data_IF_033114567242
#
_entry.id   IF_033114567242
#
_cell.length_a   1.000
_cell.length_b   1.000
_cell.length_c   1.000
_cell.angle_alpha   90.00
_cell.angle_beta   90.00
_cell.angle_gamma   90.00
#
_symmetry.space_group_name_H-M   'P 1'
#
loop_
_entity.id
_entity.type
_entity.pdbx_description
1 polymer ?
#
# COMPACT_ATOMS: atom_id res chain seq x y z
N UNK A 1 5.61 -19.29 -5.03
CA UNK A 1 6.67 -18.83 -5.85
C UNK A 1 7.48 -20.50 -5.95
N UNK A 2 6.76 -21.33 -6.10
CA UNK A 2 7.02 -22.74 -6.52
C UNK A 2 8.34 -23.03 -7.64
N UNK A 3 7.57 -21.93 -8.53
CA UNK A 3 8.06 -21.76 -10.52
C UNK A 3 9.11 -20.88 -10.73
N UNK A 4 10.04 -20.70 -9.62
CA UNK A 4 11.25 -19.62 -9.31
C UNK A 4 12.55 -20.52 -9.16
N UNK A 5 12.48 -21.72 -8.22
CA UNK A 5 13.28 -22.27 -7.48
C UNK A 5 13.30 -23.79 -7.85
N UNK A 6 14.36 -24.51 -7.84
CA UNK A 6 14.62 -26.02 -8.03
C UNK A 6 14.82 -26.23 -6.29
N UNK A 7 13.76 -26.96 -5.66
CA UNK A 7 13.09 -26.98 -3.84
C UNK A 7 14.50 -28.03 -3.71
N UNK A 8 15.08 -28.89 -4.21
CA UNK A 8 16.38 -29.86 -4.18
C UNK A 8 17.27 -29.42 -3.68
N UNK A 9 17.93 -27.86 -4.24
CA UNK A 9 19.14 -27.59 -4.43
C UNK A 9 19.29 -25.94 -4.03
N UNK A 10 19.02 -25.12 -2.57
CA UNK A 10 19.29 -24.39 -1.97
C UNK A 10 19.03 -23.08 -2.89
N UNK A 11 17.73 -23.15 -2.92
CA UNK A 11 17.23 -21.89 -4.01
C UNK A 11 17.72 -21.41 -4.92
N UNK A 12 18.26 -22.98 -6.39
CA UNK A 12 18.95 -22.45 -7.44
C UNK A 12 18.16 -21.86 -8.28
N UNK A 13 17.91 -20.75 -8.99
CA UNK A 13 17.23 -20.32 -9.55
C UNK A 13 16.42 -21.68 -11.20
N UNK A 14 15.33 -21.43 -11.75
CA UNK A 14 15.08 -22.09 -12.68
C UNK A 14 15.51 -21.75 -13.97
N UNK A 15 15.73 -21.97 -14.90
CA UNK A 15 16.32 -21.79 -16.13
C UNK A 15 14.97 -21.71 -16.90
N UNK A 16 15.08 -20.54 -17.77
CA UNK A 16 13.67 -20.11 -18.67
C UNK A 16 12.95 -21.20 -19.25
N UNK A 17 13.79 -21.77 -19.78
CA UNK A 17 13.13 -23.48 -20.68
C UNK A 17 12.24 -24.02 -19.70
N UNK A 18 13.11 -24.49 -18.54
CA UNK A 18 12.36 -25.27 -18.00
C UNK A 18 11.28 -24.50 -17.16
N UNK A 19 11.13 -22.95 -16.81
CA UNK A 19 10.00 -22.18 -16.49
C UNK A 19 8.80 -22.24 -17.24
N UNK A 20 9.17 -22.07 -18.59
CA UNK A 20 8.22 -21.98 -19.75
C UNK A 20 7.37 -23.74 -19.64
N UNK A 21 8.31 -24.80 -19.69
CA UNK A 21 7.60 -26.26 -20.08
C UNK A 21 6.61 -26.17 -18.89
N UNK A 22 6.90 -25.96 -17.92
CA UNK A 22 6.20 -26.01 -16.40
C UNK A 22 4.65 -25.29 -16.82
N UNK A 23 4.72 -24.08 -17.21
CA UNK A 23 3.70 -23.62 -17.30
C UNK A 23 3.01 -24.08 -18.87
N UNK A 24 3.39 -24.14 -19.61
CA UNK A 24 2.83 -25.01 -20.74
C UNK A 24 2.48 -26.62 -20.11
N UNK A 25 3.15 -27.01 -19.42
CA UNK A 25 2.36 -28.50 -19.05
C UNK A 25 0.72 -27.90 -18.10
N UNK A 26 1.24 -26.82 -17.43
CA UNK A 26 -0.04 -26.64 -16.33
C UNK A 26 -1.18 -25.98 -16.85
N UNK A 27 -0.54 -25.41 -17.99
CA UNK A 27 -1.77 -24.87 -19.38
C UNK A 27 -2.55 -25.48 -19.80
N UNK A 28 -1.76 -27.06 -20.31
CA UNK A 28 -2.52 -27.91 -20.93
C UNK A 28 -3.81 -28.61 -20.16
N UNK A 29 -2.97 -28.81 -19.39
CA UNK A 29 -3.42 -29.65 -17.94
C UNK A 29 -4.94 -29.19 -17.61
N UNK A 30 -5.39 -27.90 -17.31
CA UNK A 30 -6.01 -26.85 -16.88
C UNK A 30 -6.84 -27.16 -17.79
N UNK A 31 -6.75 -26.75 -19.47
CA UNK A 31 -7.37 -27.32 -20.57
C UNK A 31 -8.29 -28.28 -20.68
N UNK A 32 -7.14 -29.64 -20.28
CA UNK A 32 -7.97 -30.70 -20.28
C UNK A 32 -8.80 -30.85 -19.67
N UNK A 33 -8.53 -30.08 -18.47
CA UNK A 33 -9.89 -30.37 -17.01
C UNK A 33 -10.94 -29.47 -17.32
N UNK A 34 -11.06 -28.42 -18.12
CA UNK A 34 -11.79 -27.86 -18.41
C UNK A 34 -12.36 -27.51 -19.71
N UNK A 35 -12.33 -28.78 -20.63
CA UNK A 35 -12.86 -27.92 -21.85
C UNK A 35 -13.66 -27.35 -22.43
N UNK A 36 -15.10 -27.05 -21.09
CA UNK A 36 -16.16 -25.65 -21.43
C UNK A 36 -15.51 -24.88 -21.22
N UNK A 37 -14.52 -24.37 -20.86
CA UNK A 37 -14.19 -23.01 -20.48
C UNK A 37 -13.31 -22.52 -21.79
N UNK A 38 -12.51 -23.52 -22.20
CA UNK A 38 -10.87 -23.30 -22.80
C UNK A 38 -11.27 -21.91 -23.79
N UNK A 39 -11.95 -21.81 -24.39
CA UNK A 39 -12.46 -20.62 -25.46
C UNK A 39 -12.81 -19.42 -24.46
N UNK A 40 -12.75 -19.40 -23.33
CA UNK A 40 -13.04 -18.06 -22.40
C UNK A 40 -11.28 -17.76 -22.05
N UNK A 41 -10.70 -19.02 -21.74
CA UNK A 41 -9.69 -18.57 -20.54
C UNK A 41 -8.22 -19.13 -21.61
N UNK A 42 -8.27 -19.75 -22.75
CA UNK A 42 -7.01 -19.41 -23.31
C UNK A 42 -6.04 -18.42 -23.63
N UNK A 43 -6.97 -17.69 -24.13
CA UNK A 43 -6.38 -16.01 -24.77
C UNK A 43 -5.00 -15.16 -23.22
N UNK A 44 -6.22 -15.54 -22.25
CA UNK A 44 -5.52 -14.89 -20.61
C UNK A 44 -4.39 -16.07 -20.45
N UNK A 45 -4.51 -16.95 -20.49
CA UNK A 45 -3.24 -18.16 -20.39
C UNK A 45 -2.62 -17.73 -20.99
N UNK A 46 -2.73 -17.68 -22.92
CA UNK A 46 -1.58 -16.85 -23.43
C UNK A 46 -0.71 -15.90 -23.07
N UNK A 47 -1.39 -15.12 -22.89
CA UNK A 47 -1.12 -13.56 -22.49
C UNK A 47 -0.11 -13.36 -21.37
N UNK A 48 -0.41 -14.22 -20.43
CA UNK A 48 0.39 -14.77 -18.77
C UNK A 48 1.74 -15.46 -19.34
N UNK A 49 1.83 -15.99 -20.04
CA UNK A 49 2.60 -16.77 -20.42
C UNK A 49 4.14 -16.39 -21.11
N UNK A 50 2.76 -15.12 -22.12
CA UNK A 50 4.21 -14.20 -22.67
C UNK A 50 4.94 -13.22 -21.70
N UNK A 51 4.02 -12.72 -20.44
CA UNK A 51 4.27 -12.17 -19.42
C UNK A 51 5.23 -12.80 -18.57
N UNK A 52 5.45 -14.46 -18.56
CA UNK A 52 5.93 -14.74 -17.92
C UNK A 52 7.59 -15.31 -18.49
N UNK A 53 7.49 -15.19 -19.45
CA UNK A 53 8.39 -15.31 -20.91
C UNK A 53 9.70 -13.98 -21.00
N UNK A 54 8.66 -12.91 -21.00
CA UNK A 54 9.12 -11.48 -20.80
C UNK A 54 10.02 -11.58 -19.38
N UNK A 55 9.19 -11.67 -18.54
CA UNK A 55 9.99 -11.83 -17.34
C UNK A 55 11.41 -12.64 -16.83
N UNK A 56 11.62 -13.61 -17.89
CA UNK A 56 12.29 -14.89 -17.57
C UNK A 56 13.76 -13.95 -18.42
N UNK A 57 13.18 -13.78 -19.74
CA UNK A 57 14.21 -12.89 -20.35
C UNK A 57 14.82 -11.90 -19.53
N UNK A 58 14.40 -10.97 -19.15
CA UNK A 58 14.73 -9.46 -18.45
C UNK A 58 15.47 -10.26 -17.18
N UNK A 59 14.99 -10.87 -16.87
CA UNK A 59 16.12 -11.67 -15.55
C UNK A 59 17.40 -12.20 -16.17
N UNK A 60 17.47 -12.60 -16.97
CA UNK A 60 18.88 -13.45 -18.12
C UNK A 60 19.34 -12.50 -18.64
N UNK A 61 19.20 -11.46 -18.80
CA UNK A 61 19.79 -10.58 -19.36
C UNK A 61 20.40 -9.35 -18.48
N UNK A 62 20.00 -9.34 -16.94
CA UNK A 62 20.31 -8.32 -16.37
C UNK A 62 19.48 -6.89 -16.12
N UNK A 63 18.90 -6.92 -16.99
CA UNK A 63 17.85 -5.97 -17.76
C UNK A 63 16.71 -5.07 -16.90
N UNK A 64 16.57 -5.60 -15.83
CA UNK A 64 15.59 -5.67 -14.36
C UNK A 64 16.49 -4.51 -13.72
N UNK A 65 17.04 -3.61 -13.98
CA UNK A 65 18.38 -2.76 -13.44
C UNK A 65 17.88 -1.71 -13.15
N UNK A 66 16.58 -1.10 -13.11
CA UNK A 66 15.73 -0.14 -12.44
C UNK A 66 14.53 -0.59 -11.51
N UNK A 67 15.18 -1.47 -10.07
CA UNK A 67 14.83 -1.56 -9.31
C UNK A 67 14.82 -0.33 -8.53
N UNK A 68 13.55 0.16 -7.42
CA UNK A 68 13.83 1.28 -6.32
C UNK A 68 14.37 0.14 -4.99
N UNK A 69 15.85 0.78 -4.60
CA UNK A 69 16.18 0.10 -3.50
C UNK A 69 15.15 -0.24 -1.99
N UNK A 70 15.19 -1.19 -1.76
CA UNK A 70 14.66 -1.89 -1.19
C UNK A 70 14.60 -0.92 0.46
N UNK A 71 13.86 0.06 1.12
CA UNK A 71 13.61 0.39 2.25
C UNK A 71 13.56 -1.03 3.49
N UNK A 72 15.08 -1.13 4.06
CA UNK A 72 14.40 -1.74 5.18
C UNK A 72 14.08 -1.74 6.34
N UNK A 73 13.69 -2.37 7.03
CA UNK A 73 12.92 -1.93 8.60
C UNK A 73 14.09 -1.41 9.60
N UNK A 74 15.65 -1.71 9.56
CA UNK A 74 16.52 -1.08 10.09
C UNK A 74 16.96 0.25 9.67
N UNK A 75 16.75 0.79 8.32
CA UNK A 75 16.82 1.66 7.57
C UNK A 75 15.73 2.70 8.05
N UNK A 76 14.29 1.94 8.05
CA UNK A 76 13.20 3.15 8.87
C UNK A 76 13.07 3.53 9.99
N UNK A 77 13.80 2.46 11.11
CA UNK A 77 14.12 2.96 12.28
C UNK A 77 14.96 4.02 12.43
N UNK A 78 15.87 3.90 11.76
CA UNK A 78 17.27 4.53 11.52
C UNK A 78 16.67 6.26 11.12
N UNK A 79 15.80 6.69 10.22
CA UNK A 79 15.18 7.76 9.80
C UNK A 79 14.09 7.79 10.63
N UNK A 80 13.40 7.50 11.37
CA UNK A 80 12.38 7.91 12.33
C UNK A 80 13.43 8.24 13.47
N UNK A 81 14.04 7.87 14.08
CA UNK A 81 14.86 7.97 15.33
C UNK A 81 15.80 9.27 14.74
N UNK A 82 15.97 9.71 13.74
CA UNK A 82 16.54 11.35 12.87
C UNK A 82 15.22 11.91 13.22
N UNK A 83 14.13 11.48 12.87
CA UNK A 83 13.47 12.64 12.92
C UNK A 83 12.32 13.09 14.40
N UNK A 84 12.41 12.01 15.38
CA UNK A 84 12.30 12.54 16.55
C UNK A 84 13.19 12.83 17.31
N UNK A 85 14.74 12.53 17.07
CA UNK A 85 16.25 13.16 18.03
C UNK A 85 16.48 14.66 17.44
N UNK A 86 15.70 14.80 16.25
CA UNK A 86 15.77 16.74 15.38
C UNK A 86 14.22 17.21 15.50
N UNK A 87 13.43 16.80 15.91
CA UNK A 87 12.32 17.20 15.96
C UNK A 87 12.23 18.69 16.66
N UNK A 88 11.62 19.71 15.78
CA UNK A 88 11.50 21.26 16.01
C UNK A 88 10.20 21.53 16.02
N UNK A 89 9.08 21.11 15.01
CA UNK A 89 8.21 21.24 14.43
C UNK A 89 6.86 20.10 14.66
N UNK A 90 6.03 20.51 14.66
CA UNK A 90 4.98 19.47 14.48
C UNK A 90 4.91 18.61 13.34
N UNK A 91 5.89 19.24 11.98
CA UNK A 91 5.61 18.51 10.68
C UNK A 91 6.82 17.36 10.86
N UNK A 92 7.40 17.61 11.57
CA UNK A 92 8.63 16.61 12.11
C UNK A 92 8.00 15.58 12.69
N UNK A 93 6.83 15.83 13.41
CA UNK A 93 6.42 14.61 13.80
C UNK A 93 5.51 13.98 12.71
N UNK A 94 4.57 14.39 11.74
CA UNK A 94 4.27 13.54 11.17
C UNK A 94 4.57 13.34 9.81
N UNK A 95 6.08 14.07 9.74
CA UNK A 95 6.73 12.88 8.57
C UNK A 95 7.29 11.76 9.47
N UNK A 96 7.54 11.65 10.69
CA UNK A 96 8.01 10.10 11.47
C UNK A 96 6.29 9.43 11.15
N UNK A 97 5.30 9.78 11.25
CA UNK A 97 4.34 9.24 10.99
C UNK A 97 4.25 8.62 9.67
N UNK A 98 4.45 9.74 9.08
CA UNK A 98 4.44 9.30 7.25
C UNK A 98 5.40 8.23 6.64
N UNK A 99 6.62 7.90 7.33
CA UNK A 99 7.41 7.19 6.87
C UNK A 99 7.07 5.56 7.51
N UNK A 100 6.26 5.68 8.73
CA UNK A 100 5.86 4.44 9.33
C UNK A 100 4.69 4.08 8.55
N UNK A 101 3.44 5.16 8.63
CA UNK A 101 2.91 4.57 7.62
C UNK A 101 2.68 3.51 6.59
N UNK A 102 3.87 4.90 5.38
CA UNK A 102 4.36 4.15 3.96
C UNK A 102 5.28 2.79 4.21
N UNK A 103 5.70 2.10 5.00
CA UNK A 103 6.07 0.58 5.39
C UNK A 103 4.82 -0.49 6.01
N UNK A 104 3.69 0.42 6.61
CA UNK A 104 2.49 -1.14 7.10
C UNK A 104 1.47 -1.09 5.41
N UNK A 105 1.72 -0.05 4.85
CA UNK A 105 0.65 0.35 3.37
C UNK A 105 0.94 -0.14 2.64
N UNK A 106 2.79 -0.66 2.05
CA UNK A 106 3.37 -0.67 0.98
C UNK A 106 3.31 0.13 0.18
N UNK A 107 3.84 1.60 0.29
CA UNK A 107 4.42 2.28 -0.02
C UNK A 107 3.19 3.42 -0.83
N UNK A 108 2.28 2.74 -0.48
CA UNK A 108 1.10 3.38 -0.85
C UNK A 108 0.51 4.97 -0.60
N UNK A 109 1.33 5.63 -0.96
CA UNK A 109 1.23 7.34 -0.23
C UNK A 109 0.21 7.83 -0.83
N UNK A 110 -0.43 7.45 -1.84
CA UNK A 110 -1.68 8.11 -2.22
C UNK A 110 -2.82 8.01 -1.27
N UNK A 111 -3.22 6.24 -0.52
CA UNK A 111 -4.23 6.29 0.39
C UNK A 111 -3.90 7.13 1.64
N UNK A 112 -2.86 8.02 1.63
CA UNK A 112 -2.62 8.27 2.73
C UNK A 112 -3.20 10.12 2.90
N UNK A 113 -3.03 10.21 1.86
CA UNK A 113 -3.69 11.66 1.45
C UNK A 113 -4.92 12.13 1.98
N UNK A 114 -6.52 10.99 1.73
CA UNK A 114 -7.06 11.19 2.29
C UNK A 114 -7.61 10.06 4.02
N UNK A 115 -6.60 9.96 4.18
CA UNK A 115 -6.71 9.75 5.36
C UNK A 115 -7.18 10.75 6.80
N UNK A 116 -8.06 10.19 7.39
CA UNK A 116 -8.92 10.91 8.18
C UNK A 116 -8.81 10.35 9.45
N UNK A 117 -9.24 11.28 10.84
CA UNK A 117 -8.68 10.42 12.08
C UNK A 117 -10.36 9.45 12.60
N UNK A 118 -11.35 9.73 12.11
CA UNK A 118 -12.33 9.16 11.87
C UNK A 118 -12.14 7.36 10.84
N UNK A 119 -11.08 7.33 10.42
CA UNK A 119 -10.50 6.15 9.50
C UNK A 119 -9.97 5.30 10.48
N UNK A 120 -9.77 5.56 11.79
CA UNK A 120 -9.18 5.08 12.71
C UNK A 120 -10.19 4.26 13.42
N UNK A 121 -10.02 3.01 14.25
CA UNK A 121 -11.18 1.89 14.81
C UNK A 121 -10.06 1.33 15.48
N UNK A 122 -10.62 0.42 16.72
CA UNK A 122 -9.95 -0.95 17.03
C UNK A 122 -10.89 -1.69 16.91
N UNK A 123 -10.38 -2.85 15.90
CA UNK A 123 -11.64 -3.93 16.15
C UNK A 123 -11.35 -4.90 17.13
N UNK A 124 -11.91 -6.04 17.47
CA UNK A 124 -12.15 -7.39 18.44
C UNK A 124 -10.63 -7.68 18.33
N UNK A 125 -9.86 -8.01 19.50
CA UNK A 125 -8.80 -8.83 19.36
C UNK A 125 -7.76 -7.94 19.55
N UNK A 126 -7.86 -6.74 19.68
CA UNK A 126 -7.06 -5.26 20.42
C UNK A 126 -6.35 -5.02 18.99
N UNK A 127 -6.84 -5.25 17.94
CA UNK A 127 -5.89 -4.83 16.80
C UNK A 127 -6.66 -3.20 16.36
N UNK A 128 -6.04 -2.78 15.83
CA UNK A 128 -6.19 -1.17 15.28
C UNK A 128 -6.28 -1.56 13.73
N UNK A 129 -7.50 -0.43 13.29
CA UNK A 129 -7.64 -0.77 12.01
C UNK A 129 -7.81 0.58 11.12
N UNK A 130 -7.01 0.83 10.17
CA UNK A 130 -7.29 1.88 9.02
C UNK A 130 -8.09 1.98 8.00
N UNK A 131 -9.38 2.26 7.61
CA UNK A 131 -10.58 2.14 7.06
C UNK A 131 -10.13 3.35 5.58
N UNK A 132 -9.65 3.19 4.47
CA UNK A 132 -9.52 4.24 3.35
C UNK A 132 -10.46 4.08 2.05
N UNK A 133 -10.55 4.56 1.42
CA UNK A 133 -11.69 4.79 0.00
C UNK A 133 -9.95 4.69 -0.28
N UNK A 134 -10.12 3.65 -1.41
CA UNK A 134 -8.53 3.28 -2.42
C UNK A 134 -8.50 4.42 -3.39
N UNK A 135 -7.98 5.60 -3.80
CA UNK A 135 -8.17 6.28 -4.73
C UNK A 135 -7.90 5.77 -6.09
N UNK A 136 -7.58 4.70 -6.32
CA UNK A 136 -7.78 3.91 -7.66
C UNK A 136 -8.40 2.95 -7.88
N UNK A 137 -9.31 2.49 -7.13
CA UNK A 137 -10.34 1.66 -7.36
C UNK A 137 -11.47 2.53 -7.12
N UNK A 138 -11.35 3.07 -5.86
CA UNK A 138 -12.73 3.58 -5.27
C UNK A 138 -13.97 2.66 -4.60
N UNK A 139 -12.81 1.81 -3.91
CA UNK A 139 -13.62 0.79 -3.07
C UNK A 139 -12.76 1.19 -1.84
N UNK A 140 -13.79 0.83 -0.87
CA UNK A 140 -13.69 0.75 0.73
C UNK A 140 -12.47 -0.62 1.15
N UNK A 141 -11.03 -0.09 1.86
CA UNK A 141 -10.56 -1.07 2.11
C UNK A 141 -10.26 -0.90 3.94
N UNK A 142 -9.82 -1.88 4.78
CA UNK A 142 -9.09 -2.21 5.77
C UNK A 142 -7.84 -2.51 6.24
N UNK A 143 -6.85 -1.13 6.50
CA UNK A 143 -5.47 -2.29 7.07
C UNK A 143 -5.57 -2.75 8.05
N UNK A 144 -4.77 -3.40 8.79
CA UNK A 144 -4.80 -3.62 10.39
C UNK A 144 -3.10 -3.52 10.61
N UNK A 145 -3.10 -2.18 11.66
CA UNK A 145 -2.10 -2.18 12.12
C UNK A 145 -1.71 -2.77 13.24
N UNK A 146 -0.62 -2.98 13.87
CA UNK A 146 -0.29 -3.75 14.85
C UNK A 146 0.89 -3.09 15.85
N UNK A 147 1.19 -3.03 17.45
CA UNK A 147 1.96 -2.85 18.01
C UNK A 147 3.48 -3.40 17.45
N UNK A 148 4.51 -2.33 17.58
CA UNK A 148 5.87 -3.02 16.87
C UNK A 148 6.40 -3.51 17.97
N UNK A 149 7.25 -4.56 18.38
CA UNK A 149 8.13 -4.69 18.95
C UNK A 149 9.32 -3.66 19.37
N UNK A 150 9.55 -2.62 18.47
CA UNK A 150 10.22 -1.60 18.70
C UNK A 150 9.91 -0.16 18.61
N UNK A 151 9.45 0.25 19.74
CA UNK A 151 8.42 1.47 19.70
C UNK A 151 9.14 2.34 18.89
N UNK A 152 10.32 3.05 18.51
CA UNK A 152 10.32 3.85 17.55
C UNK A 152 9.50 3.45 15.93
N UNK A 153 9.57 2.41 15.58
CA UNK A 153 8.97 2.03 14.17
C UNK A 153 7.28 0.98 14.43
N UNK A 154 7.30 1.87 15.52
CA UNK A 154 5.78 0.90 15.97
C UNK A 154 4.34 2.59 15.05
N UNK A 155 3.22 2.10 14.83
CA UNK A 155 2.58 3.07 13.55
C UNK A 155 1.21 3.54 14.72
N UNK A 156 1.13 2.46 16.01
CA UNK A 156 0.21 3.09 17.36
C UNK A 156 0.94 4.47 17.90
N UNK A 157 2.28 4.06 18.52
CA UNK A 157 3.05 5.54 18.56
C UNK A 157 3.06 6.56 17.90
N UNK A 158 3.60 6.29 16.50
CA UNK A 158 3.81 7.21 15.25
C UNK A 158 2.56 8.19 15.38
N UNK A 159 1.57 7.43 15.38
CA UNK A 159 -0.12 7.82 14.92
C UNK A 159 -0.09 8.77 16.60
N UNK A 160 0.30 8.24 17.53
CA UNK A 160 -0.20 9.07 18.68
C UNK A 160 0.71 10.56 18.91
N UNK A 161 2.02 10.37 18.96
CA UNK A 161 2.70 11.55 18.69
C UNK A 161 2.11 12.40 17.53
N UNK A 162 1.58 12.25 16.48
CA UNK A 162 1.49 12.89 15.11
C UNK A 162 0.42 13.68 16.15
N UNK A 163 -0.25 12.60 16.30
CA UNK A 163 -2.07 13.53 17.10
C UNK A 163 -1.80 14.43 18.19
N UNK A 164 -0.82 14.39 19.12
CA UNK A 164 -0.28 14.79 20.45
C UNK A 164 0.07 16.13 19.84
N UNK A 165 1.35 16.05 18.58
CA UNK A 165 2.05 17.99 18.32
C UNK A 165 1.23 18.38 17.29
N UNK A 166 -0.25 18.00 16.88
CA UNK A 166 -1.09 19.03 16.41
C UNK A 166 -1.08 20.25 16.93
N UNK A 167 -1.18 21.17 16.54
CA UNK A 167 -1.06 22.44 16.68
C UNK A 167 -2.63 22.92 16.70
N UNK A 168 -3.37 22.02 15.65
CA UNK A 168 -4.82 22.64 15.25
C UNK A 168 -6.13 21.88 14.93
N UNK A 169 -6.62 22.10 14.94
CA UNK A 169 -7.60 20.84 15.32
C UNK A 169 -8.14 20.77 13.96
N UNK A 170 -7.53 19.58 13.03
CA UNK A 170 -8.04 18.51 11.57
C UNK A 170 -8.28 17.47 12.01
N UNK A 171 -8.98 17.24 10.91
CA UNK A 171 -9.64 16.06 10.96
C UNK A 171 -8.58 15.03 10.07
N UNK A 172 -7.86 15.55 9.45
CA UNK A 172 -7.12 15.20 8.52
C UNK A 172 -5.88 14.39 9.77
N UNK A 173 -5.33 12.63 9.41
CA UNK A 173 -4.76 12.66 10.18
C UNK A 173 -3.26 12.98 9.80
N UNK A 174 -2.95 13.32 8.54
CA UNK A 174 -1.70 13.91 7.98
C UNK A 174 -2.11 15.35 7.35
N UNK A 175 -1.52 16.57 8.12
CA UNK A 175 -2.47 17.64 7.52
C UNK A 175 -1.52 18.25 6.84
N UNK A 176 -0.20 18.02 7.33
CA UNK A 176 0.86 18.08 6.20
C UNK A 176 0.83 17.64 4.58
N UNK A 177 0.35 17.02 4.40
CA UNK A 177 -0.01 16.19 2.97
C UNK A 177 -0.82 17.19 1.73
N UNK A 178 -0.03 17.34 0.67
CA UNK A 178 -1.10 18.05 -0.14
C UNK A 178 -2.42 17.38 -0.24
N UNK A 179 -3.75 18.30 -0.05
CA UNK A 179 -5.06 17.78 -0.40
C UNK A 179 -5.31 17.46 -1.96
N UNK A 180 -5.99 16.27 -1.57
CA UNK A 180 -5.88 15.58 -3.51
C UNK A 180 -7.18 16.64 -3.52
N UNK A 181 -7.14 17.66 -4.97
CA UNK A 181 -8.28 17.46 -5.36
C UNK A 181 -9.02 16.58 -5.82
N UNK A 182 -9.90 16.05 -5.23
CA UNK A 182 -10.93 15.21 -5.35
C UNK A 182 -11.84 15.94 -6.28
N UNK A 183 -11.47 15.90 -7.97
CA UNK A 183 -12.69 16.29 -8.81
C UNK A 183 -13.90 16.36 -8.25
N UNK A 184 -15.00 17.41 -7.56
CA UNK A 184 -15.78 17.02 -6.98
C UNK A 184 -17.05 16.94 -8.39
N UNK A 185 -16.73 15.50 -8.31
CA UNK A 185 -18.39 15.19 -9.05
C UNK A 185 -19.40 15.50 -7.46
N UNK A 186 -19.83 16.83 -7.96
CA UNK A 186 -20.95 17.25 -7.09
C UNK A 186 -21.78 16.07 -6.30
N UNK A 187 -21.92 16.00 -5.30
CA UNK A 187 -22.99 15.00 -4.29
C UNK A 187 -23.96 14.60 -4.60
N UNK A 188 -23.94 13.53 -5.62
CA UNK A 188 -25.02 12.62 -5.82
C UNK A 188 -24.53 11.61 -4.94
N UNK A 189 -25.27 11.26 -3.71
CA UNK A 189 -25.25 10.26 -3.02
C UNK A 189 -26.64 9.25 -3.60
N UNK A 190 -26.16 7.98 -3.74
CA UNK A 190 -27.34 7.00 -4.22
C UNK A 190 -29.03 7.39 -3.40
N UNK A 191 -29.02 8.46 -2.77
CA UNK A 191 -30.06 8.89 -1.97
C UNK A 191 -31.12 10.22 -2.16
N UNK A 192 -30.65 11.00 -3.66
CA UNK A 192 -31.09 11.86 -4.02
C UNK A 192 -32.36 11.42 -4.68
N UNK A 193 -33.60 11.97 -4.18
CA UNK A 193 -34.92 11.24 -4.83
C UNK A 193 -35.55 11.86 -6.43
N UNK A 194 -35.64 11.00 -7.12
CA UNK A 194 -35.46 11.12 -8.79
C UNK A 194 -36.60 12.90 -8.53
N UNK A 195 -37.15 13.24 -7.91
CA UNK A 195 -38.19 14.54 -8.24
C UNK A 195 -37.21 15.51 -8.10
N UNK A 196 -36.31 15.91 -7.05
CA UNK A 196 -35.25 16.71 -7.51
C UNK A 196 -34.90 16.99 -8.38
N UNK A 197 -34.11 16.23 -9.43
CA UNK A 197 -33.47 16.17 -10.43
C UNK A 197 -34.40 16.49 -11.66
N UNK A 198 -35.95 16.29 -11.29
CA UNK A 198 -36.74 16.85 -12.36
C UNK A 198 -36.64 18.72 -11.93
N UNK A 199 -36.93 18.96 -10.84
CA UNK A 199 -37.46 20.10 -10.74
C UNK A 199 -36.43 21.17 -11.05
N UNK A 200 -34.67 21.51 -11.48
CA UNK A 200 -33.77 21.79 -11.63
C UNK A 200 -32.89 21.12 -13.20
N UNK A 201 -33.70 21.49 -13.97
CA UNK A 201 -33.23 21.12 -15.52
C UNK A 201 -32.10 21.88 -15.69
N UNK A 202 -31.59 22.96 -15.40
CA UNK A 202 -30.48 23.77 -15.50
C UNK A 202 -29.15 23.22 -14.95
N UNK A 203 -28.95 22.25 -14.25
CA UNK A 203 -28.05 21.52 -13.78
C UNK A 203 -27.82 20.64 -14.77
N UNK A 204 -28.56 20.01 -15.30
CA UNK A 204 -28.17 18.80 -16.66
C UNK A 204 -27.50 19.37 -17.83
N UNK A 205 -27.91 20.50 -18.21
CA UNK A 205 -27.35 21.57 -19.95
C UNK A 205 -25.98 21.61 -19.53
N UNK A 206 -25.29 22.04 -18.03
CA UNK A 206 -23.97 22.49 -18.58
C UNK A 206 -23.48 21.36 -18.56
N UNK A 207 -23.94 20.18 -18.70
CA UNK A 207 -23.26 18.85 -18.49
C UNK A 207 -22.93 18.12 -20.48
N UNK A 208 -23.92 19.16 -21.37
CA UNK A 208 -23.87 18.86 -22.88
C UNK A 208 -23.02 19.91 -23.59
N UNK A 209 -22.43 20.55 -22.90
CA UNK A 209 -21.56 21.84 -23.62
C UNK A 209 -20.35 21.19 -23.99
N UNK A 210 -19.61 21.53 -24.95
CA UNK A 210 -18.11 20.73 -25.82
C UNK A 210 -17.36 21.94 -24.95
N UNK A 211 -16.42 21.76 -23.70
CA UNK A 211 -15.75 22.53 -23.38
C UNK A 211 -14.36 22.64 -24.32
N UNK A 212 -14.32 24.12 -24.92
CA UNK A 212 -13.28 24.45 -25.98
C UNK A 212 -12.54 24.70 -24.84
N UNK A 213 -11.31 23.85 -25.43
CA UNK A 213 -9.81 24.32 -24.34
C UNK A 213 -9.59 25.69 -24.95
N UNK A 214 -9.48 26.92 -24.19
CA UNK A 214 -8.34 27.90 -24.23
C UNK A 214 -7.15 27.62 -24.23
N UNK A 215 -5.67 27.89 -25.20
CA UNK A 215 -4.93 27.31 -24.43
C UNK A 215 -3.74 28.33 -23.23
N UNK A 216 -4.81 28.77 -22.69
CA UNK A 216 -4.83 29.83 -20.61
C UNK A 216 -4.77 29.33 -20.33
N UNK A 217 -5.36 28.22 -19.83
CA UNK A 217 -5.60 27.16 -17.93
C UNK A 217 -4.18 26.30 -17.44
N UNK A 218 -3.01 26.90 -18.50
CA UNK A 218 -1.71 26.05 -17.96
C UNK A 218 -1.15 26.62 -16.92
N UNK A 219 -1.48 27.40 -15.83
CA UNK A 219 -0.77 28.26 -14.86
C UNK A 219 -1.62 28.38 -14.05
N UNK A 220 -2.01 27.26 -13.05
CA UNK A 220 -2.43 27.32 -11.40
C UNK A 220 -2.44 26.10 -11.02
N UNK A 221 -1.21 25.25 -10.81
CA UNK A 221 -1.37 24.14 -9.46
C UNK A 221 0.27 24.14 -9.61
N UNK A 222 1.15 24.72 -8.20
CA UNK A 222 2.22 25.00 -7.87
C UNK A 222 2.53 23.77 -6.50
N UNK A 223 1.29 23.21 -6.12
CA UNK A 223 1.50 21.77 -5.38
C UNK A 223 1.91 21.01 -5.57
N UNK A 224 3.38 20.01 -4.92
CA UNK A 224 4.03 19.10 -5.51
C UNK A 224 3.38 17.92 -4.74
N UNK A 225 2.65 17.07 -5.76
CA UNK A 225 1.79 16.34 -5.67
C UNK A 225 2.72 14.95 -4.63
N UNK A 226 1.28 14.27 -3.64
CA UNK A 226 2.05 13.33 -2.60
C UNK A 226 3.53 12.41 -2.91
N UNK A 227 3.79 12.08 -3.87
CA UNK A 227 4.65 11.05 -4.45
C UNK A 227 6.27 12.56 -3.93
N UNK A 228 5.84 13.16 -4.55
CA UNK A 228 6.86 14.49 -4.38
C UNK A 228 7.39 14.72 -3.37
N UNK A 229 6.02 14.79 -2.74
CA UNK A 229 6.32 15.25 -0.97
C UNK A 229 7.20 14.00 -0.31
N UNK A 230 6.65 12.74 -0.73
CA UNK A 230 7.27 11.53 0.26
C UNK A 230 8.81 11.51 -0.65
N UNK A 231 9.00 11.73 -1.62
CA UNK A 231 10.57 11.90 -2.39
C UNK A 231 11.14 12.81 -1.42
N UNK A 232 10.55 14.23 -1.42
CA UNK A 232 11.29 15.16 -0.58
C UNK A 232 11.78 14.71 0.77
N UNK A 233 10.65 13.98 1.94
CA UNK A 233 11.01 13.58 3.25
C UNK A 233 11.70 12.55 3.27
N UNK A 234 12.08 11.90 2.03
CA UNK A 234 12.85 10.48 1.60
C UNK A 234 14.21 10.87 1.66
N UNK A 235 14.19 12.27 0.55
CA UNK A 235 15.88 13.12 0.80
C UNK A 235 16.21 13.18 1.44
N UNK A 236 15.64 14.46 2.29
CA UNK A 236 15.92 15.03 3.31
C UNK A 236 16.28 13.87 4.45
N UNK A 237 15.48 13.22 4.79
CA UNK A 237 15.90 11.97 6.10
C UNK A 237 17.36 10.77 5.54
N UNK A 238 17.58 10.99 4.30
CA UNK A 238 18.35 9.39 4.50
C UNK A 238 19.90 9.80 3.87
N UNK A 239 20.08 11.12 3.39
CA UNK A 239 21.04 11.45 3.09
C UNK A 239 21.97 11.96 4.46
N UNK A 240 20.81 12.32 5.86
CA UNK A 240 21.44 12.56 7.18
C UNK A 240 21.84 11.12 8.30
N UNK A 241 21.11 10.17 7.88
CA UNK A 241 21.22 8.78 8.81
C UNK A 241 22.29 7.54 7.80
N UNK A 242 23.04 8.21 6.59
CA UNK A 242 24.11 7.42 5.86
C UNK A 242 23.35 5.94 5.25
N UNK A 243 21.65 6.52 4.79
CA UNK A 243 21.34 5.65 4.03
C UNK A 243 21.88 6.11 2.23
N UNK A 244 22.83 5.53 1.85
CA UNK A 244 23.63 4.92 0.88
C UNK A 244 22.70 5.29 -0.25
N UNK A 245 21.23 4.49 -0.67
CA UNK A 245 20.56 4.79 -1.84
C UNK A 245 19.33 5.49 -1.62
N UNK A 246 18.90 6.22 -2.54
CA UNK A 246 17.86 7.11 -2.97
C UNK A 246 16.56 6.11 -2.79
N UNK A 247 15.91 6.52 -1.10
CA UNK A 247 14.51 5.94 -1.59
C UNK A 247 13.25 6.69 -1.09
N UNK A 248 12.16 6.12 -2.38
CA UNK A 248 11.21 6.70 -2.64
C UNK A 248 10.10 5.66 -2.48
N UNK A 249 8.81 6.82 -2.46
CA UNK A 249 7.59 5.55 -2.13
C UNK A 249 7.72 3.61 -2.97
N UNK A 250 8.10 3.98 -4.42
CA UNK A 250 8.47 2.30 -4.71
C UNK A 250 9.66 1.48 -3.96
N UNK A 251 10.23 2.14 -2.84
CA UNK A 251 11.43 1.72 -2.16
C UNK A 251 10.55 0.82 -0.51
N UNK A 252 9.32 1.75 0.03
CA UNK A 252 8.78 1.27 1.07
C UNK A 252 8.23 0.21 0.88
N UNK A 253 7.72 -0.11 -0.40
CA UNK A 253 6.57 -1.24 -1.15
C UNK A 253 7.83 -2.41 -1.56
N UNK A 254 8.58 -2.80 -2.02
CA UNK A 254 9.48 -3.38 -2.01
C UNK A 254 10.49 -3.52 -0.51
N UNK A 255 10.62 -3.12 0.15
CA UNK A 255 10.86 -3.27 1.44
C UNK A 255 10.37 -4.05 2.26
N UNK A 256 8.73 -3.37 2.61
CA UNK A 256 7.49 -4.49 3.12
C UNK A 256 7.61 -5.35 3.09
N UNK A 257 7.40 -5.46 1.25
CA UNK A 257 7.12 -6.91 0.81
C UNK A 257 8.63 -7.83 0.96
N UNK A 258 9.49 -7.60 0.60
CA UNK A 258 10.40 -8.24 0.93
C UNK A 258 10.65 -8.85 2.35
N UNK A 259 10.56 -7.99 3.70
CA UNK A 259 10.44 -8.35 4.85
C UNK A 259 9.29 -9.51 5.17
N UNK A 260 7.91 -8.82 4.55
CA UNK A 260 7.30 -9.84 4.64
C UNK A 260 6.98 -11.59 3.72
N UNK A 261 7.77 -11.62 3.15
CA UNK A 261 8.53 -12.76 2.28
C UNK A 261 9.27 -13.36 2.55
N UNK A 262 10.31 -12.69 3.37
CA UNK A 262 11.49 -13.31 4.22
C UNK A 262 10.94 -14.12 5.62
N UNK A 263 9.89 -13.34 6.24
CA UNK A 263 9.31 -14.44 7.16
C UNK A 263 8.09 -15.71 6.41
N UNK A 264 8.13 -15.71 4.99
CA UNK A 264 7.77 -17.44 4.86
C UNK A 264 5.81 -16.66 4.43
N UNK A 265 5.47 -15.39 4.29
CA UNK A 265 4.08 -15.33 3.91
C UNK A 265 4.09 -15.62 2.89
N UNK A 266 2.44 -16.28 3.12
CA UNK A 266 1.64 -16.22 1.57
C UNK A 266 2.08 -15.02 0.58
N UNK A 267 2.31 -15.47 -0.65
CA UNK A 267 2.46 -14.45 -1.24
C UNK A 267 1.31 -13.41 -2.35
N UNK A 268 0.39 -14.59 -1.96
CA UNK A 268 -0.78 -13.96 -2.33
C UNK A 268 -1.60 -12.60 -0.97
N UNK A 269 -1.39 -13.28 0.17
CA UNK A 269 -1.98 -12.20 0.92
C UNK A 269 -0.55 -10.79 1.46
N UNK A 270 0.26 -11.10 0.45
CA UNK A 270 1.57 -9.96 0.44
C UNK A 270 0.93 -8.77 -0.80
N UNK A 271 0.27 -9.65 -1.97
CA UNK A 271 -0.70 -8.60 -3.32
C UNK A 271 -1.73 -8.29 -2.39
N UNK A 272 -2.41 -8.82 -2.24
CA UNK A 272 -3.58 -8.54 -1.77
C UNK A 272 -3.59 -7.04 -0.82
N UNK A 273 -2.69 -7.33 0.15
CA UNK A 273 -2.50 -6.09 1.28
C UNK A 273 -1.76 -5.16 0.08
N UNK A 274 -1.08 -5.27 -0.33
CA UNK A 274 -0.61 -4.00 -1.60
C UNK A 274 -1.19 -3.82 -2.84
N UNK A 275 -2.57 -4.49 -2.80
CA UNK A 275 -3.27 -4.11 -3.38
C UNK A 275 -2.89 -3.83 -4.98
N UNK A 276 -1.77 -4.98 -5.21
CA UNK A 276 -1.31 -4.64 -6.84
C UNK A 276 -1.85 -5.04 -7.76
N UNK A 277 -2.02 -4.36 -8.87
CA UNK A 277 -2.55 -4.51 -10.21
C UNK A 277 -1.05 -5.60 -11.13
N UNK A 278 -1.73 -6.59 -11.31
CA UNK A 278 -0.99 -7.28 -12.28
C UNK A 278 -1.82 -7.63 -13.80
N UNK A 279 -1.36 -6.38 -14.53
CA UNK A 279 -2.66 -6.03 -15.84
C UNK A 279 -2.32 -7.53 -17.30
N UNK A 280 -2.13 -8.60 -16.45
CA UNK A 280 -2.98 -9.40 -17.59
C UNK A 280 -2.92 -10.51 -16.48
N UNK A 281 -4.47 -10.56 -17.09
CA UNK A 281 -5.05 -11.60 -15.56
C UNK A 281 -5.76 -10.65 -14.40
N UNK A 282 -6.07 -9.64 -14.41
CA UNK A 282 -6.09 -8.74 -13.95
C UNK A 282 -7.17 -8.03 -13.61
N UNK A 283 -8.58 -8.35 -13.31
CA UNK A 283 -9.27 -7.97 -12.65
C UNK A 283 -10.38 -9.36 -12.00
N UNK A 284 -10.18 -10.64 -12.23
CA UNK A 284 -10.75 -11.85 -11.99
C UNK A 284 -10.63 -12.11 -10.63
N UNK A 285 -9.06 -11.92 -9.90
CA UNK A 285 -8.27 -12.27 -8.57
C UNK A 285 -8.59 -10.61 -7.71
N UNK A 286 -8.89 -9.48 -8.29
CA UNK A 286 -8.85 -8.13 -7.57
C UNK A 286 -9.16 -8.12 -6.36
N UNK A 287 -10.47 -9.36 -5.74
CA UNK A 287 -11.02 -9.07 -4.64
C UNK A 287 -11.24 -10.38 -4.02
N UNK A 288 -9.98 -11.41 -3.89
CA UNK A 288 -10.53 -12.64 -2.90
C UNK A 288 -10.17 -12.13 -1.37
N UNK A 289 -11.24 -11.41 -0.51
CA UNK A 289 -10.91 -10.49 0.54
C UNK A 289 -9.50 -11.40 0.94
N UNK A 290 -8.91 -10.72 2.26
CA UNK A 290 -8.51 -10.96 3.17
C UNK A 290 -9.24 -11.42 4.03
N UNK A 291 -9.31 -11.76 4.75
CA UNK A 291 -9.97 -12.12 6.17
C UNK A 291 -9.48 -11.20 7.22
N UNK A 292 -9.82 -10.11 7.72
CA UNK A 292 -9.18 -9.61 8.72
C UNK A 292 -8.00 -10.44 9.56
N UNK A 293 -7.93 -11.81 9.45
CA UNK A 293 -7.59 -13.09 9.79
C UNK A 293 -6.30 -13.39 9.16
N UNK A 294 -6.05 -12.25 8.36
CA UNK A 294 -4.42 -12.82 6.72
C UNK A 294 -4.22 -11.79 7.44
N UNK A 295 -4.69 -10.13 7.31
CA UNK A 295 -4.05 -9.18 7.32
C UNK A 295 -3.92 -8.64 8.23
N UNK A 296 -4.32 -9.27 9.89
CA UNK A 296 -3.46 -9.70 10.92
C UNK A 296 -2.10 -10.43 10.86
N UNK A 297 -1.58 -10.95 10.55
CA UNK A 297 -0.15 -11.75 10.36
C UNK A 297 0.38 -10.89 9.46
N UNK A 298 -0.26 -10.34 8.46
CA UNK A 298 0.87 -9.84 7.80
C UNK A 298 1.06 -8.23 8.69
N UNK A 299 0.29 -7.91 9.52
CA UNK A 299 0.28 -6.48 10.19
C UNK A 299 1.17 -6.80 11.17
N UNK A 300 1.52 -8.38 11.62
CA UNK A 300 2.18 -8.55 13.16
C UNK A 300 4.04 -8.56 12.19
N UNK A 301 3.73 -9.49 11.13
CA UNK A 301 4.81 -9.67 10.51
C UNK A 301 5.87 -8.27 10.43
N UNK A 302 5.31 -7.35 9.96
CA UNK A 302 5.63 -6.19 9.48
C UNK A 302 5.86 -4.98 10.98
N UNK A 303 5.00 -5.63 12.15
CA UNK A 303 5.66 -5.18 13.07
C UNK A 303 6.84 -6.04 14.30
N UNK A 304 7.85 -6.58 13.72
CA UNK A 304 8.49 -8.12 14.01
C UNK A 304 8.49 -8.69 14.86
N UNK A 305 7.01 -9.29 14.84
CA UNK A 305 6.11 -10.67 15.50
C UNK A 305 6.03 -11.30 14.79
N UNK A 306 5.90 -12.79 15.56
CA UNK A 306 5.73 -14.04 14.75
C UNK A 306 4.27 -13.72 14.05
N UNK A 307 3.45 -14.27 12.82
CA UNK A 307 2.32 -14.35 12.22
C UNK A 307 1.21 -14.66 13.31
N UNK A 308 1.33 -15.80 14.05
CA UNK A 308 0.05 -16.56 14.49
C UNK A 308 0.67 -15.74 16.21
N UNK A 309 0.97 -15.25 16.37
CA UNK A 309 1.40 -14.59 17.71
C UNK A 309 0.23 -14.13 18.16
N UNK A 310 -0.35 -13.94 18.93
CA UNK A 310 -1.52 -12.87 19.37
C UNK A 310 -0.74 -11.78 20.31
N UNK A 311 -0.50 -10.45 19.66
CA UNK A 311 0.34 -9.27 20.30
C UNK A 311 -1.28 -8.46 21.08
N UNK A 312 -1.08 -8.49 22.31
CA UNK A 312 -2.01 -8.10 22.71
C UNK A 312 -1.53 -6.42 23.28
N UNK A 313 -2.92 -5.43 23.00
CA UNK A 313 -2.82 -4.15 23.59
C UNK A 313 -2.36 -3.87 25.34
N UNK A 314 -1.36 -2.78 25.35
CA UNK A 314 -1.27 -2.88 26.97
C UNK A 314 -2.59 -1.64 27.27
N UNK A 315 -3.12 -2.56 27.90
CA UNK A 315 -4.14 -1.72 28.70
C UNK A 315 -3.94 -0.76 29.48
N UNK A 316 -4.30 0.67 29.59
CA UNK A 316 -3.80 1.44 30.13
C UNK A 316 -4.37 1.09 31.68
N UNK A 317 -5.66 0.55 32.05
CA UNK A 317 -5.70 0.09 33.33
C UNK A 317 -4.51 -0.90 34.25
N UNK A 318 -3.11 -1.36 33.71
CA UNK A 318 -2.46 -2.17 34.09
C UNK A 318 -1.29 -1.00 34.79
N UNK A 319 -1.52 0.22 34.61
CA UNK A 319 -0.53 0.95 35.02
C UNK A 319 -0.76 2.18 36.53
N UNK A 320 -1.77 1.73 37.29
CA UNK A 320 -2.43 2.29 38.27
C UNK A 320 -2.45 1.37 39.39
N UNK A 321 -1.67 0.65 39.57
CA UNK A 321 -1.17 -0.81 40.49
C UNK A 321 0.07 -0.90 40.90
N UNK A 322 0.53 0.57 40.41
CA UNK A 322 2.32 0.30 41.27
C UNK A 322 1.84 1.49 42.38
N UNK A 323 1.96 0.85 43.69
CA UNK A 323 1.14 1.67 44.63
C UNK A 323 2.28 2.94 45.05
N UNK A 324 2.05 3.69 45.79
CA UNK A 324 2.04 4.63 46.78
C UNK A 324 2.60 4.17 48.14
#
# INVERSE_FOLDING_TARGET
MYLAFKEERKGQLLVRHSVMQYYRQAKNWLLEKFPQHRAAIEKTLLTKGHVLERYCMKRESGAFVDKAPACTKKALKQMIVYLYSTAVTSADYQDAVLLCLLWYLFGRASDLTLLRKANLSVGSGDIFFVRFIRVKASEEQGLSLCPDDDFVTCPLLAIALALIMQLTPTAALLNQLPEHQAQSQTSLTPSTPLIDLIDHPEDVAELQAPKTYSPEDKQTDSAPGIHSYVNRVSDRVTNKVGVAERLTSHSFRRGGAQHTNGAGMCIRWIFDRGAWNMTATNKAFAYVFNTPSEDHKVARVLSSHEPEKAVPLLSLDSETQVEI
#
